data_IF_432189052219
#
_entry.id   IF_432189052219
#
_cell.length_a   1.000
_cell.length_b   1.000
_cell.length_c   1.000
_cell.angle_alpha   90.00
_cell.angle_beta   90.00
_cell.angle_gamma   90.00
#
_symmetry.space_group_name_H-M   'P 1'
#
loop_
_entity.id
_entity.type
_entity.pdbx_description
1 polymer ?
#
# COMPACT_ATOMS: atom_id res chain seq x y z
N UNK A 1 -19.03 -42.78 -41.96
CA UNK A 1 -18.79 -41.32 -41.42
C UNK A 1 -19.15 -40.71 -39.77
N UNK A 2 -18.42 -41.10 -38.75
CA UNK A 2 -19.02 -40.86 -37.39
C UNK A 2 -18.18 -39.67 -36.68
N UNK A 3 -18.14 -38.87 -37.08
CA UNK A 3 -17.83 -37.20 -36.87
C UNK A 3 -18.09 -37.29 -34.55
N UNK A 4 -16.87 -37.91 -34.17
CA UNK A 4 -16.81 -37.85 -32.80
C UNK A 4 -16.50 -36.64 -32.39
N UNK A 5 -17.61 -35.51 -32.14
CA UNK A 5 -16.89 -34.27 -31.75
C UNK A 5 -16.51 -34.88 -30.21
N UNK A 6 -15.25 -34.35 -30.15
CA UNK A 6 -14.27 -34.17 -28.85
C UNK A 6 -14.70 -32.81 -28.30
N UNK A 7 -15.32 -32.63 -27.53
CA UNK A 7 -16.04 -31.46 -26.70
C UNK A 7 -15.33 -31.40 -25.19
N UNK A 8 -14.07 -31.08 -25.39
CA UNK A 8 -12.80 -30.95 -24.72
C UNK A 8 -12.96 -29.70 -23.74
N UNK A 9 -13.39 -30.03 -22.45
CA UNK A 9 -13.65 -29.17 -21.57
C UNK A 9 -12.83 -28.06 -21.69
N UNK A 10 -12.86 -26.78 -21.68
CA UNK A 10 -12.56 -25.23 -21.21
C UNK A 10 -12.83 -25.02 -19.75
N UNK A 11 -12.17 -26.14 -18.73
CA UNK A 11 -12.23 -25.74 -17.51
C UNK A 11 -11.84 -24.86 -16.83
N UNK A 12 -12.70 -23.63 -16.75
CA UNK A 12 -11.75 -22.72 -16.38
C UNK A 12 -10.82 -22.48 -14.94
N UNK A 13 -9.44 -22.74 -14.98
CA UNK A 13 -8.48 -22.45 -14.07
C UNK A 13 -8.90 -21.57 -13.10
N UNK A 14 -9.21 -21.82 -11.91
CA UNK A 14 -9.24 -20.78 -10.51
C UNK A 14 -8.39 -20.36 -10.71
N UNK A 15 -7.85 -18.99 -11.47
CA UNK A 15 -6.61 -18.30 -10.82
C UNK A 15 -6.54 -18.04 -9.36
N UNK A 16 -6.52 -18.19 -8.10
CA UNK A 16 -6.65 -17.43 -7.09
C UNK A 16 -5.43 -16.77 -7.32
N UNK A 17 -5.80 -15.77 -7.54
CA UNK A 17 -4.42 -14.02 -7.53
C UNK A 17 -4.41 -13.96 -5.59
N UNK A 18 -3.31 -14.52 -5.40
CA UNK A 18 -3.45 -14.35 -3.51
C UNK A 18 -2.68 -12.78 -3.47
N UNK A 19 -3.74 -12.07 -2.84
CA UNK A 19 -3.30 -10.48 -3.07
C UNK A 19 -3.65 -10.51 -1.38
N UNK A 20 -1.85 -9.93 -0.65
CA UNK A 20 -2.31 -9.03 0.23
C UNK A 20 -3.00 -7.65 0.43
N UNK A 21 -4.12 -7.35 1.34
CA UNK A 21 -4.44 -6.15 1.01
C UNK A 21 -4.41 -5.22 2.71
N UNK A 22 -3.61 -4.43 2.43
CA UNK A 22 -2.94 -3.87 3.72
C UNK A 22 -3.71 -1.99 3.65
N UNK A 23 -4.51 -2.20 4.59
CA UNK A 23 -5.30 -0.65 4.94
C UNK A 23 -4.82 -0.10 6.32
N UNK A 24 -4.81 1.02 6.12
CA UNK A 24 -4.01 2.03 7.30
C UNK A 24 -4.32 3.01 7.55
N UNK A 25 -4.82 3.45 9.13
CA UNK A 25 -5.87 4.67 9.01
C UNK A 25 -4.63 5.39 10.03
N UNK A 26 -4.86 6.52 9.75
CA UNK A 26 -3.74 7.66 10.66
C UNK A 26 -4.58 8.78 11.10
N UNK A 27 -4.69 9.34 13.00
CA UNK A 27 -5.34 9.76 13.28
C UNK A 27 -5.05 11.11 13.85
N UNK A 28 -3.12 11.09 13.79
CA UNK A 28 -2.85 12.04 14.07
C UNK A 28 -1.12 11.94 13.20
N UNK A 29 -1.20 13.42 13.16
CA UNK A 29 0.58 13.80 12.06
C UNK A 29 1.19 14.75 12.94
N UNK A 30 2.73 14.50 12.96
CA UNK A 30 3.24 15.77 13.36
C UNK A 30 4.08 16.27 12.35
N UNK A 31 4.35 18.07 12.16
CA UNK A 31 4.82 18.82 11.39
C UNK A 31 6.24 19.52 12.28
N UNK A 32 6.73 20.55 11.86
CA UNK A 32 7.12 21.53 12.20
C UNK A 32 7.00 22.53 13.38
N UNK A 33 5.71 22.48 13.27
CA UNK A 33 4.90 23.42 14.31
C UNK A 33 4.26 22.65 15.57
N UNK A 34 4.05 21.21 15.49
CA UNK A 34 3.59 20.69 16.38
C UNK A 34 2.83 19.16 16.05
N UNK A 35 2.07 18.76 16.66
CA UNK A 35 1.74 17.58 16.69
C UNK A 35 -0.23 18.25 16.48
N UNK A 36 -0.59 17.45 15.61
CA UNK A 36 -2.18 17.51 15.09
C UNK A 36 -2.93 17.08 14.70
N UNK A 37 -4.11 16.79 15.07
CA UNK A 37 -4.91 15.49 14.57
C UNK A 37 -5.69 15.82 13.18
N UNK A 38 -5.72 14.60 12.59
CA UNK A 38 -6.19 14.78 11.05
C UNK A 38 -7.63 15.22 11.23
N UNK A 39 -8.03 16.29 10.13
CA UNK A 39 -9.81 16.49 10.34
C UNK A 39 -10.65 15.13 10.03
N UNK A 40 -9.99 14.45 8.94
CA UNK A 40 -10.73 13.32 8.85
C UNK A 40 -9.94 12.54 8.93
N UNK A 41 -10.00 11.03 9.16
CA UNK A 41 -8.88 9.95 9.23
C UNK A 41 -8.71 10.12 7.86
N UNK A 42 -6.72 9.82 8.08
CA UNK A 42 -6.02 9.93 6.50
C UNK A 42 -5.56 8.22 6.66
N UNK A 43 -6.16 7.78 4.90
CA UNK A 43 -6.21 6.30 4.77
C UNK A 43 -5.53 6.02 3.69
N UNK A 44 -4.45 5.06 3.70
CA UNK A 44 -3.63 4.41 3.04
C UNK A 44 -3.94 3.10 3.17
N UNK A 45 -3.94 2.11 1.26
CA UNK A 45 -3.85 1.13 0.73
C UNK A 45 -2.90 0.65 0.41
N UNK A 46 -2.15 -0.34 0.47
CA UNK A 46 -1.53 -1.01 -0.40
C UNK A 46 -2.08 -2.82 -0.59
N UNK A 47 -1.31 -2.96 -1.55
CA UNK A 47 -1.71 -4.34 -2.24
C UNK A 47 -0.46 -4.80 -2.21
N UNK A 48 -0.09 -6.05 -1.89
CA UNK A 48 1.37 -7.33 -3.15
C UNK A 48 0.61 -8.22 -3.32
N UNK A 49 0.73 -8.51 -4.43
CA UNK A 49 0.89 -9.50 -5.38
C UNK A 49 1.77 -10.48 -4.35
N UNK A 50 1.56 -11.79 -4.06
CA UNK A 50 2.25 -12.89 -3.44
C UNK A 50 3.01 -13.44 -4.50
N UNK A 51 2.35 -13.56 -5.93
CA UNK A 51 2.91 -14.25 -7.01
C UNK A 51 4.16 -13.42 -7.51
N UNK A 52 3.85 -12.11 -7.88
CA UNK A 52 5.20 -11.44 -8.44
C UNK A 52 5.82 -10.71 -7.75
N UNK A 53 5.66 -10.78 -6.24
CA UNK A 53 6.35 -9.83 -4.53
C UNK A 53 5.53 -8.50 -5.09
N UNK A 54 5.12 -7.68 -6.40
CA UNK A 54 5.06 -6.82 -6.44
C UNK A 54 4.14 -5.74 -5.42
N UNK A 55 4.02 -4.64 -5.37
CA UNK A 55 3.31 -3.80 -4.05
C UNK A 55 2.82 -2.79 -4.95
N UNK A 56 1.92 -2.20 -4.74
CA UNK A 56 1.14 -1.25 -4.79
C UNK A 56 0.69 -0.66 -3.89
N UNK A 57 0.66 1.11 -4.07
CA UNK A 57 -0.67 1.92 -3.18
C UNK A 57 -1.71 2.08 -4.21
N UNK A 58 -2.86 2.00 -3.48
CA UNK A 58 -4.43 2.04 -4.14
C UNK A 58 -4.56 3.67 -3.68
N UNK A 59 -4.84 4.26 -4.50
CA UNK A 59 -5.07 5.37 -4.91
C UNK A 59 -7.08 6.02 -5.42
N UNK A 60 -7.06 7.00 -5.54
CA UNK A 60 -8.66 7.80 -5.65
C UNK A 60 -8.44 7.26 -7.23
N UNK A 61 -7.36 7.59 -8.06
CA UNK A 61 -6.47 7.62 -9.54
C UNK A 61 -6.39 6.27 -9.98
N UNK A 62 -6.67 5.03 -9.37
CA UNK A 62 -5.92 3.75 -9.70
C UNK A 62 -5.15 3.66 -8.32
N UNK A 63 -3.79 2.24 -9.46
CA UNK A 63 -2.81 2.22 -8.62
C UNK A 63 -1.91 2.69 -9.18
N UNK A 64 -0.34 2.86 -7.86
CA UNK A 64 1.26 2.98 -8.49
C UNK A 64 1.85 1.79 -7.76
N UNK A 65 2.72 1.43 -8.69
CA UNK A 65 3.75 0.58 -7.71
C UNK A 65 4.38 1.36 -7.24
N UNK A 66 4.74 0.53 -5.80
CA UNK A 66 5.81 0.98 -4.75
C UNK A 66 6.54 -0.30 -4.48
N UNK A 67 8.10 0.21 -3.84
CA UNK A 67 8.81 -1.22 -3.79
C UNK A 67 8.81 -1.16 -2.08
N UNK A 68 8.34 -2.31 -1.69
CA UNK A 68 8.56 -2.86 -0.46
C UNK A 68 9.50 -3.77 -0.05
N UNK A 69 9.85 -3.61 1.43
CA UNK A 69 11.01 -4.56 2.06
C UNK A 69 10.34 -4.67 3.46
N UNK A 70 10.78 -6.00 4.11
CA UNK A 70 10.94 -6.20 5.28
C UNK A 70 11.57 -7.73 5.85
N UNK A 71 10.81 -7.80 7.21
CA UNK A 71 11.14 -9.20 7.65
C UNK A 71 9.91 -9.75 8.20
N UNK A 72 9.79 -10.53 8.90
CA UNK A 72 9.01 -11.11 9.72
C UNK A 72 8.12 -9.94 10.74
N UNK A 73 9.21 -8.73 11.15
CA UNK A 73 8.06 -8.42 12.71
C UNK A 73 7.94 -7.12 11.53
N UNK A 74 8.40 -6.62 10.26
CA UNK A 74 8.13 -5.24 9.96
C UNK A 74 8.16 -5.16 8.45
N UNK A 75 7.75 -4.33 7.86
CA UNK A 75 7.43 -4.10 6.47
C UNK A 75 6.84 -3.05 6.33
N UNK A 76 7.57 -2.23 5.44
CA UNK A 76 8.34 -0.80 4.66
C UNK A 76 7.52 -0.59 3.07
N UNK A 77 6.55 0.37 3.22
CA UNK A 77 6.69 0.61 1.68
C UNK A 77 7.01 2.26 0.87
N UNK A 78 8.18 2.10 -0.24
CA UNK A 78 8.86 3.00 -0.49
C UNK A 78 7.68 3.92 -1.78
N UNK A 79 7.36 4.94 -1.55
CA UNK A 79 6.79 5.63 -2.83
C UNK A 79 7.29 6.95 -3.92
N UNK A 80 7.46 6.85 -4.45
CA UNK A 80 8.39 7.77 -5.49
C UNK A 80 7.41 8.59 -5.81
N UNK A 81 6.81 9.48 -5.18
CA UNK A 81 5.42 10.35 -6.25
C UNK A 81 5.80 11.47 -7.67
N UNK A 82 4.89 11.26 -8.22
CA UNK A 82 4.90 12.48 -9.33
C UNK A 82 5.96 13.30 -9.32
N UNK A 83 5.98 13.69 -8.18
CA UNK A 83 7.00 15.12 -8.22
C UNK A 83 8.25 14.79 -7.44
N UNK A 84 8.46 13.52 -7.69
CA UNK A 84 9.64 12.96 -7.22
C UNK A 84 10.42 12.88 -5.91
N UNK A 85 9.23 13.10 -4.55
CA UNK A 85 9.56 13.16 -3.73
C UNK A 85 9.39 11.29 -3.12
N UNK A 86 10.02 11.25 -2.19
CA UNK A 86 10.26 9.73 -1.40
C UNK A 86 9.34 10.05 -0.16
N UNK A 87 8.47 9.22 -0.63
CA UNK A 87 7.38 8.93 0.98
C UNK A 87 7.82 7.34 1.49
N UNK A 88 7.77 7.15 2.96
CA UNK A 88 7.47 6.02 3.45
C UNK A 88 6.58 5.54 3.98
N UNK A 89 6.18 3.93 4.51
CA UNK A 89 5.23 3.77 5.24
C UNK A 89 5.72 2.37 5.74
N UNK A 90 6.24 2.37 6.85
CA UNK A 90 6.34 1.37 8.08
C UNK A 90 5.61 0.57 8.97
N UNK A 91 5.26 -0.24 9.15
CA UNK A 91 4.13 -1.12 9.77
C UNK A 91 5.21 -2.04 10.67
N UNK A 92 4.87 -2.17 11.95
CA UNK A 92 5.00 -3.14 12.57
C UNK A 92 3.92 -4.57 12.69
N UNK A 93 4.02 -5.51 12.00
CA UNK A 93 3.40 -6.57 11.68
C UNK A 93 2.18 -7.14 12.62
N UNK A 94 2.92 -7.68 13.65
CA UNK A 94 2.05 -8.00 14.58
C UNK A 94 1.35 -6.86 15.48
N UNK A 95 1.47 -5.75 15.64
CA UNK A 95 0.49 -4.71 16.50
C UNK A 95 0.11 -3.87 14.95
N UNK A 96 -0.14 -3.62 13.91
CA UNK A 96 -0.10 -2.66 13.02
C UNK A 96 0.27 -1.52 13.25
N UNK A 97 1.08 -1.33 14.13
CA UNK A 97 1.28 -0.26 14.48
C UNK A 97 1.98 0.80 13.40
N UNK A 98 1.68 1.53 12.74
CA UNK A 98 2.40 2.50 11.33
C UNK A 98 2.55 3.80 11.59
N UNK A 99 4.03 3.99 10.80
CA UNK A 99 3.93 5.24 10.67
C UNK A 99 4.40 5.86 9.12
N UNK A 100 3.35 6.68 8.40
CA UNK A 100 3.58 7.71 7.03
C UNK A 100 4.40 8.79 6.75
N UNK A 101 5.46 8.87 5.96
CA UNK A 101 6.07 9.80 6.18
C UNK A 101 6.57 10.24 5.07
N UNK A 102 6.06 12.08 5.13
CA UNK A 102 6.30 12.65 3.50
C UNK A 102 7.02 13.28 4.20
N UNK A 103 7.66 14.00 2.56
CA UNK A 103 8.92 14.73 2.23
C UNK A 103 8.56 15.52 1.36
N UNK A 104 7.24 15.93 0.98
CA UNK A 104 6.70 17.10 -0.03
C UNK A 104 7.03 18.74 0.18
N UNK A 105 8.20 18.84 -1.37
CA UNK A 105 8.20 19.97 -1.79
C UNK A 105 7.21 20.72 -2.60
N UNK A 106 6.97 21.81 -1.67
CA UNK A 106 5.72 22.23 -3.35
C UNK A 106 6.34 24.32 -2.45
N UNK A 107 6.39 24.42 -3.90
CA UNK A 107 6.68 26.12 -4.30
C UNK A 107 8.45 26.62 -3.30
N UNK A 108 9.12 25.26 -3.43
CA UNK A 108 10.44 25.49 -3.24
C UNK A 108 10.45 25.65 -1.56
N UNK A 109 9.83 25.07 -0.82
CA UNK A 109 9.40 24.98 0.71
C UNK A 109 9.18 23.56 0.79
N UNK A 110 10.16 22.89 1.55
CA UNK A 110 9.77 21.23 1.99
C UNK A 110 8.42 21.61 3.20
N UNK A 111 7.58 20.62 3.10
CA UNK A 111 6.46 20.55 4.18
C UNK A 111 6.67 19.05 4.55
N UNK A 112 7.23 18.90 5.48
CA UNK A 112 7.33 17.34 5.69
C UNK A 112 5.98 17.35 6.74
N UNK A 113 5.47 15.91 6.85
CA UNK A 113 5.45 15.32 7.87
C UNK A 113 5.12 13.78 8.50
N UNK A 114 4.63 13.82 9.20
CA UNK A 114 5.22 12.04 9.97
C UNK A 114 3.65 12.02 10.48
N UNK A 115 2.76 10.64 9.79
CA UNK A 115 1.46 10.61 10.16
C UNK A 115 1.75 9.18 11.10
N UNK A 116 0.71 9.15 12.18
CA UNK A 116 0.75 8.16 13.34
C UNK A 116 -0.71 7.38 13.08
N UNK A 117 -0.53 5.80 12.95
CA UNK A 117 -1.72 5.27 13.11
C UNK A 117 -1.51 4.16 13.08
N UNK A 118 -2.34 3.12 12.17
CA UNK A 118 -2.63 1.32 12.65
C UNK A 118 -3.13 0.98 10.99
N UNK A 119 -2.17 -0.23 11.18
CA UNK A 119 -2.95 -1.00 9.79
C UNK A 119 -3.07 -2.27 9.76
N UNK A 120 -4.56 -2.54 9.06
CA UNK A 120 -5.27 -4.02 9.08
C UNK A 120 -4.29 -5.12 7.93
N UNK A 121 -4.10 -6.11 8.16
CA UNK A 121 -3.96 -7.17 6.88
C UNK A 121 -5.02 -7.96 6.35
N UNK A 122 -5.54 -7.62 5.06
CA UNK A 122 -6.27 -8.43 5.19
C UNK A 122 -5.93 -9.36 3.82
N UNK A 123 -6.41 -10.73 4.15
CA UNK A 123 -5.97 -12.02 3.57
C UNK A 123 -6.95 -12.51 2.51
#
# INVERSE_FOLDING_TARGET
MKKLIALLALLPSLALADTITIDCTYTEFAQPDGLHKTESNFNLKFLIDKKTGQSYILGNNGSAEVISTGTDEQLTFLEVTGVKNVMSTTIVIDSGESVHSRNTVSFGKLIPSQYYGECLMGL
#
